data_IF_858933257817
#
_entry.id   IF_858933257817
#
_cell.length_a   1.000
_cell.length_b   1.000
_cell.length_c   1.000
_cell.angle_alpha   90.00
_cell.angle_beta   90.00
_cell.angle_gamma   90.00
#
_symmetry.space_group_name_H-M   'P 1'
#
loop_
_entity.id
_entity.type
_entity.pdbx_description
1 polymer ?
#
# COMPACT_ATOMS: atom_id res chain seq x y z
N UNK A 1 -4.22 -1.91 -3.75
CA UNK A 1 -5.31 -2.54 -2.17
C UNK A 1 -5.19 -1.31 -1.73
N UNK A 2 -6.43 -1.15 -0.53
CA UNK A 2 -6.71 -0.22 -0.07
C UNK A 2 -6.44 -0.48 1.48
N UNK A 3 -6.05 0.57 2.26
CA UNK A 3 -5.37 1.27 3.30
C UNK A 3 -5.64 0.22 4.47
N UNK A 4 -6.93 0.11 4.39
CA UNK A 4 -7.61 -0.78 5.63
C UNK A 4 -7.32 -2.43 5.65
N UNK A 5 -7.62 -2.82 4.03
CA UNK A 5 -7.29 -4.32 3.88
C UNK A 5 -5.93 -4.46 4.24
N UNK A 6 -4.23 -3.45 3.66
CA UNK A 6 -3.32 -3.64 4.34
C UNK A 6 -3.10 -3.73 5.66
N UNK A 7 -3.55 -2.78 6.61
CA UNK A 7 -3.81 -2.84 8.37
C UNK A 7 -4.54 -4.43 8.29
N UNK A 8 -5.37 -4.62 7.81
CA UNK A 8 -5.71 -6.32 8.10
C UNK A 8 -4.83 -7.35 7.95
N UNK A 9 -4.15 -7.02 7.06
CA UNK A 9 -3.17 -8.30 6.79
C UNK A 9 -1.85 -7.99 7.60
N UNK A 10 -1.92 -6.51 7.78
CA UNK A 10 -0.28 -6.13 8.63
C UNK A 10 -0.62 -6.58 9.96
N UNK A 11 -1.80 -6.65 10.87
CA UNK A 11 -2.39 -7.33 11.77
C UNK A 11 -2.15 -8.97 12.02
N UNK A 12 -2.66 -9.12 11.04
CA UNK A 12 -2.64 -10.80 10.54
C UNK A 12 -0.69 -11.36 10.46
N UNK A 13 0.16 -10.66 9.90
CA UNK A 13 1.38 -10.96 9.42
C UNK A 13 2.00 -10.91 11.35
N UNK A 14 1.72 -9.67 12.12
CA UNK A 14 2.21 -9.10 13.43
C UNK A 14 1.49 -10.74 14.28
N UNK A 15 0.49 -10.66 14.16
CA UNK A 15 -0.07 -12.40 14.92
C UNK A 15 0.61 -13.61 14.45
N UNK A 16 1.13 -13.84 13.53
CA UNK A 16 1.68 -15.01 12.87
C UNK A 16 2.84 -14.84 13.54
N UNK A 17 3.80 -14.00 12.99
CA UNK A 17 5.46 -13.84 13.69
C UNK A 17 5.65 -14.06 14.94
N UNK A 18 4.27 -13.41 16.02
CA UNK A 18 4.43 -13.00 17.56
C UNK A 18 4.02 -14.86 17.74
N UNK A 19 3.24 -15.75 16.98
CA UNK A 19 2.65 -17.08 17.37
C UNK A 19 3.81 -17.91 16.93
N UNK A 20 4.63 -17.92 16.10
CA UNK A 20 6.02 -18.78 15.54
C UNK A 20 6.79 -18.23 16.33
N UNK A 21 7.34 -17.07 16.56
CA UNK A 21 8.76 -16.50 17.75
C UNK A 21 8.26 -17.05 18.82
N UNK A 22 7.17 -17.00 20.08
CA UNK A 22 6.95 -17.44 21.09
C UNK A 22 6.63 -19.32 20.90
N UNK A 23 6.16 -19.94 19.51
CA UNK A 23 6.24 -21.34 19.64
C UNK A 23 8.06 -21.72 19.45
N UNK A 24 8.65 -20.84 18.95
CA UNK A 24 9.99 -21.31 18.63
C UNK A 24 10.73 -21.63 19.76
N UNK A 25 10.49 -19.68 20.67
CA UNK A 25 11.54 -19.96 21.89
C UNK A 25 11.17 -21.58 22.86
N UNK A 26 9.57 -21.11 23.12
CA UNK A 26 9.39 -22.30 23.88
C UNK A 26 10.13 -24.04 23.46
N UNK A 27 9.63 -24.55 21.92
CA UNK A 27 10.48 -25.33 21.13
C UNK A 27 11.85 -25.68 22.12
N UNK A 28 12.69 -24.68 21.49
CA UNK A 28 14.14 -24.65 21.82
C UNK A 28 14.78 -24.29 22.81
N UNK A 29 13.70 -24.09 23.66
CA UNK A 29 14.01 -23.65 25.45
C UNK A 29 14.81 -24.81 25.83
N UNK A 30 16.16 -24.62 26.45
CA UNK A 30 17.06 -25.29 26.89
C UNK A 30 16.67 -25.22 28.35
N UNK A 31 16.87 -26.42 29.60
CA UNK A 31 16.50 -26.35 30.57
C UNK A 31 17.52 -25.70 31.23
N UNK A 32 17.15 -24.93 32.41
CA UNK A 32 17.83 -23.59 33.28
C UNK A 32 18.80 -24.87 34.42
N UNK A 33 19.67 -24.76 34.95
CA UNK A 33 20.43 -25.34 36.05
C UNK A 33 19.71 -24.22 36.90
N UNK A 34 19.09 -24.65 38.07
CA UNK A 34 18.96 -23.88 39.65
C UNK A 34 19.66 -24.06 40.64
N UNK A 35 20.61 -24.49 40.10
CA UNK A 35 22.03 -25.07 41.56
C UNK A 35 23.17 -25.75 40.45
N UNK A 36 24.37 -25.33 41.16
CA UNK A 36 25.75 -25.78 40.51
C UNK A 36 25.70 -27.73 41.02
N UNK A 37 24.90 -28.41 41.66
CA UNK A 37 25.00 -29.23 41.99
C UNK A 37 23.68 -30.27 41.79
N UNK A 38 22.83 -29.72 40.62
CA UNK A 38 21.41 -30.48 40.27
C UNK A 38 21.96 -31.60 39.04
N UNK A 39 21.41 -32.41 39.36
CA UNK A 39 21.78 -33.87 38.55
C UNK A 39 21.53 -33.21 36.69
N UNK A 40 22.01 -34.09 35.66
CA UNK A 40 21.76 -33.39 34.30
C UNK A 40 20.67 -34.54 33.94
N UNK A 41 20.28 -33.70 33.13
CA UNK A 41 18.99 -34.27 32.52
C UNK A 41 19.59 -35.37 31.52
N UNK A 42 18.43 -36.34 31.87
CA UNK A 42 19.70 -38.00 30.51
C UNK A 42 19.00 -37.39 29.48
N UNK A 43 20.21 -37.65 28.46
CA UNK A 43 20.32 -37.61 27.30
C UNK A 43 19.14 -37.61 26.43
N UNK A 44 18.86 -36.76 24.82
CA UNK A 44 17.54 -37.12 24.38
C UNK A 44 17.24 -38.04 23.34
N UNK A 45 16.84 -38.98 23.52
CA UNK A 45 16.58 -40.01 22.92
C UNK A 45 16.42 -40.15 21.45
N UNK A 46 16.30 -39.19 20.51
CA UNK A 46 17.11 -38.82 19.20
C UNK A 46 18.48 -37.68 19.25
N UNK A 47 19.16 -38.91 18.35
CA UNK A 47 20.16 -37.90 17.95
C UNK A 47 19.90 -36.93 16.84
N UNK A 48 19.84 -35.44 17.13
CA UNK A 48 19.81 -34.88 16.28
C UNK A 48 21.18 -33.32 16.59
N UNK A 49 21.83 -34.19 16.01
CA UNK A 49 22.75 -32.79 15.76
C UNK A 49 23.83 -32.38 16.65
N UNK A 50 25.13 -31.87 16.35
CA UNK A 50 26.29 -31.71 17.47
C UNK A 50 25.91 -30.54 18.41
N UNK A 51 26.04 -30.71 19.55
CA UNK A 51 25.69 -29.65 20.80
C UNK A 51 25.99 -28.63 20.44
N UNK A 52 27.33 -28.20 19.45
CA UNK A 52 27.88 -27.07 19.01
C UNK A 52 26.89 -25.86 18.26
N UNK A 53 25.94 -26.99 16.98
CA UNK A 53 25.31 -26.15 16.06
C UNK A 53 24.23 -25.90 16.46
N UNK A 54 23.34 -26.77 17.92
CA UNK A 54 22.15 -26.58 18.18
C UNK A 54 22.45 -24.87 19.31
N UNK A 55 23.94 -24.62 20.00
CA UNK A 55 23.42 -23.97 20.88
C UNK A 55 24.06 -22.80 20.13
N UNK A 56 24.58 -22.62 19.10
CA UNK A 56 24.66 -21.70 17.98
C UNK A 56 23.54 -20.74 17.14
N UNK A 57 22.25 -21.79 16.72
CA UNK A 57 20.93 -21.33 16.03
C UNK A 57 20.44 -20.79 16.95
N UNK A 58 20.12 -21.11 18.86
CA UNK A 58 19.35 -20.57 19.12
C UNK A 58 19.36 -19.12 19.68
N UNK A 59 20.24 -18.65 19.47
CA UNK A 59 20.94 -17.19 20.01
C UNK A 59 20.57 -16.60 18.67
N UNK A 60 20.90 -16.74 17.50
CA UNK A 60 20.55 -15.74 16.61
C UNK A 60 19.40 -15.76 15.54
N UNK A 61 18.26 -16.87 15.73
CA UNK A 61 17.14 -16.88 15.38
C UNK A 61 15.76 -16.18 15.73
N UNK A 62 16.28 -15.96 17.39
CA UNK A 62 15.27 -15.59 18.15
C UNK A 62 15.73 -13.68 17.95
N UNK A 63 16.45 -13.49 17.28
CA UNK A 63 17.16 -12.26 16.93
C UNK A 63 16.50 -11.58 15.33
N UNK A 64 16.50 -12.41 14.33
CA UNK A 64 16.08 -12.48 13.12
C UNK A 64 14.59 -12.52 13.41
N UNK A 65 13.68 -13.18 14.48
CA UNK A 65 12.62 -13.44 14.22
C UNK A 65 11.85 -12.00 15.40
N UNK A 66 12.93 -11.50 16.05
CA UNK A 66 12.27 -10.27 17.05
C UNK A 66 12.36 -8.94 15.98
N UNK A 67 13.39 -8.87 15.22
CA UNK A 67 13.30 -8.17 14.24
C UNK A 67 12.53 -8.08 13.20
N UNK A 68 12.14 -8.70 12.59
CA UNK A 68 11.04 -8.83 11.67
C UNK A 68 9.54 -8.73 12.16
N UNK A 69 9.39 -9.19 13.56
CA UNK A 69 8.16 -8.53 14.40
C UNK A 69 8.41 -6.89 14.52
N UNK A 70 9.75 -6.41 15.01
CA UNK A 70 9.60 -4.58 15.37
C UNK A 70 9.08 -3.95 14.37
N UNK A 71 10.05 -4.60 12.54
CA UNK A 71 9.52 -4.38 11.44
C UNK A 71 8.12 -4.33 11.20
N UNK A 72 7.34 -5.35 11.10
CA UNK A 72 6.10 -5.34 11.10
C UNK A 72 5.42 -4.30 11.54
N UNK A 73 5.61 -4.29 12.86
CA UNK A 73 5.33 -3.32 14.30
C UNK A 73 5.19 -1.87 13.26
N UNK A 74 6.27 -1.20 13.21
CA UNK A 74 6.86 -0.16 12.36
C UNK A 74 6.20 0.10 11.03
N UNK A 75 6.21 -0.87 10.42
CA UNK A 75 4.82 -0.99 9.15
C UNK A 75 3.67 -0.62 9.11
N UNK A 76 3.25 -1.53 10.33
CA UNK A 76 1.53 -1.08 10.53
C UNK A 76 1.48 -0.02 11.29
N UNK A 77 2.50 0.89 12.16
CA UNK A 77 2.69 2.64 12.58
C UNK A 77 2.38 3.60 11.24
N UNK A 78 3.06 3.14 10.40
CA UNK A 78 3.40 4.02 8.86
C UNK A 78 2.07 3.78 8.22
N UNK A 79 1.51 2.63 8.40
CA UNK A 79 -0.15 2.19 7.75
C UNK A 79 -0.92 3.28 8.60
N UNK A 80 -1.21 3.23 9.77
CA UNK A 80 -1.80 4.37 10.72
C UNK A 80 -1.48 5.81 10.12
N UNK A 81 -0.23 5.77 10.24
CA UNK A 81 0.03 7.31 9.76
C UNK A 81 -0.70 7.60 8.34
N UNK A 82 -0.49 7.08 7.51
CA UNK A 82 -1.24 6.78 6.04
C UNK A 82 -2.48 7.42 6.05
N UNK A 83 -3.69 6.92 7.30
CA UNK A 83 -4.87 6.97 7.13
C UNK A 83 -5.06 8.44 6.98
N UNK A 84 -6.03 8.72 5.84
CA UNK A 84 -6.89 9.54 5.69
C UNK A 84 -7.27 10.63 6.83
N UNK A 85 -6.75 11.71 7.20
CA UNK A 85 -7.49 12.67 8.39
C UNK A 85 -9.25 12.36 8.79
N UNK A 86 -9.62 11.56 9.42
CA UNK A 86 -10.63 11.49 10.49
C UNK A 86 -11.63 12.78 10.34
N UNK A 87 -11.22 14.18 10.41
CA UNK A 87 -11.16 15.29 11.44
C UNK A 87 -12.66 15.36 10.85
N UNK A 88 -13.50 15.49 11.66
CA UNK A 88 -15.02 16.47 11.56
C UNK A 88 -15.93 15.02 11.49
N UNK A 89 -15.58 14.00 11.77
CA UNK A 89 -16.92 12.40 11.52
C UNK A 89 -17.38 12.39 10.51
N UNK A 90 -18.70 11.66 10.34
CA UNK A 90 -19.14 10.96 9.14
C UNK A 90 -19.89 12.89 8.79
N UNK A 91 -20.47 13.52 9.31
CA UNK A 91 -21.31 14.48 8.87
C UNK A 91 -20.13 15.68 7.82
N UNK A 92 -18.84 15.57 8.40
CA UNK A 92 -18.10 16.79 7.68
C UNK A 92 -17.18 15.85 6.59
N UNK A 93 -17.69 14.65 6.46
CA UNK A 93 -17.05 14.00 4.97
C UNK A 93 -18.20 14.00 4.04
N UNK A 94 -19.51 13.65 4.58
CA UNK A 94 -20.95 13.84 3.68
C UNK A 94 -20.78 15.12 2.78
N UNK A 95 -20.91 16.11 4.05
CA UNK A 95 -20.43 17.20 3.28
C UNK A 95 -19.60 18.04 2.17
N UNK A 96 -18.07 17.34 2.99
CA UNK A 96 -17.21 17.13 1.46
C UNK A 96 -17.89 17.10 0.29
N UNK A 97 -18.22 15.69 0.42
CA UNK A 97 -18.17 15.08 -0.26
C UNK A 97 -19.33 15.48 -1.36
N UNK A 98 -20.32 16.33 -1.07
CA UNK A 98 -21.46 17.09 -1.46
C UNK A 98 -20.99 18.41 -2.30
N UNK A 99 -19.70 19.38 -1.45
CA UNK A 99 -19.23 20.58 -2.20
C UNK A 99 -18.05 19.58 -3.43
N UNK A 100 -17.36 18.75 -3.41
CA UNK A 100 -16.84 18.36 -4.43
C UNK A 100 -17.94 17.87 -5.51
N UNK A 101 -18.73 17.10 -5.37
CA UNK A 101 -19.86 16.74 -6.37
C UNK A 101 -20.22 18.25 -6.78
N UNK A 102 -20.77 18.81 -6.37
CA UNK A 102 -21.06 20.42 -7.01
C UNK A 102 -19.60 21.38 -7.98
N UNK A 103 -18.91 20.69 -7.42
CA UNK A 103 -17.72 21.69 -7.76
C UNK A 103 -17.25 20.79 -9.29
N UNK A 104 -17.15 19.84 -9.05
CA UNK A 104 -17.02 18.59 -10.55
C UNK A 104 -18.25 18.74 -11.64
N UNK A 105 -19.24 19.02 -10.92
CA UNK A 105 -20.57 19.27 -12.14
C UNK A 105 -20.52 20.93 -12.53
N UNK A 106 -19.87 21.85 -11.78
CA UNK A 106 -19.57 23.16 -12.69
C UNK A 106 -18.08 22.70 -13.19
N UNK A 107 -17.56 22.32 -12.90
CA UNK A 107 -15.90 22.51 -13.95
C UNK A 107 -16.53 21.28 -15.16
N UNK A 108 -17.62 20.52 -15.03
CA UNK A 108 -17.99 19.19 -16.14
C UNK A 108 -18.92 20.81 -17.08
N UNK A 109 -19.60 21.67 -16.36
CA UNK A 109 -20.64 22.52 -17.30
C UNK A 109 -19.26 23.26 -18.14
N UNK A 110 -18.38 23.76 -17.91
CA UNK A 110 -17.17 24.63 -17.65
C UNK A 110 -17.17 24.25 -19.22
N UNK A 111 -16.05 23.03 -19.00
CA UNK A 111 -15.78 21.97 -20.02
C UNK A 111 -16.34 21.91 -21.40
N UNK A 112 -17.36 21.32 -21.15
CA UNK A 112 -18.78 21.40 -22.24
C UNK A 112 -18.99 22.44 -22.91
N UNK A 113 -19.01 23.91 -22.69
CA UNK A 113 -19.29 25.23 -22.94
C UNK A 113 -17.74 25.38 -23.64
N UNK A 114 -16.64 24.96 -23.29
CA UNK A 114 -15.73 25.09 -24.55
C UNK A 114 -15.05 24.26 -25.07
N UNK A 115 -15.50 23.05 -25.29
CA UNK A 115 -15.80 22.23 -25.90
C UNK A 115 -17.08 22.99 -27.22
N UNK A 116 -17.58 22.64 -26.84
CA UNK A 116 -18.47 23.42 -27.62
C UNK A 116 -18.26 24.71 -28.59
N UNK A 117 -17.67 25.89 -27.91
CA UNK A 117 -17.29 26.98 -28.53
C UNK A 117 -16.00 26.56 -29.33
N UNK A 118 -15.00 25.64 -28.90
CA UNK A 118 -14.13 25.45 -30.08
C UNK A 118 -14.60 24.44 -31.30
N UNK A 119 -15.76 23.99 -31.03
CA UNK A 119 -15.85 22.66 -31.91
C UNK A 119 -16.23 23.98 -33.05
N UNK A 120 -17.15 25.11 -32.95
CA UNK A 120 -17.95 26.28 -33.84
C UNK A 120 -16.79 26.57 -34.30
N UNK A 121 -15.73 27.26 -33.72
CA UNK A 121 -14.51 27.51 -34.14
C UNK A 121 -13.88 27.02 -34.75
N UNK A 122 -13.16 25.71 -34.95
CA UNK A 122 -12.81 25.14 -35.62
C UNK A 122 -13.66 24.52 -36.99
N UNK A 123 -15.20 24.80 -36.85
CA UNK A 123 -16.29 24.77 -37.86
C UNK A 123 -15.58 25.90 -39.18
N UNK A 124 -15.54 27.48 -38.42
CA UNK A 124 -15.83 28.55 -38.87
C UNK A 124 -14.35 28.20 -39.47
N UNK A 125 -13.08 27.91 -39.11
CA UNK A 125 -11.46 27.72 -39.68
C UNK A 125 -11.81 26.84 -40.89
N UNK A 126 -12.56 25.49 -41.35
CA UNK A 126 -12.59 24.19 -41.81
C UNK A 126 -12.97 24.92 -42.92
N UNK A 127 -14.53 26.13 -43.02
CA UNK A 127 -14.83 26.84 -43.94
C UNK A 127 -14.33 27.46 -44.86
N UNK A 128 -13.72 28.54 -43.94
CA UNK A 128 -12.61 29.62 -44.83
C UNK A 128 -11.77 28.92 -45.16
N UNK A 129 -11.09 27.70 -44.40
CA UNK A 129 -9.96 26.79 -45.67
C UNK A 129 -10.51 26.52 -46.81
N UNK A 130 -11.94 26.05 -46.73
CA UNK A 130 -12.22 25.33 -48.08
C UNK A 130 -12.64 26.58 -48.56
N UNK A 131 -13.26 27.40 -48.51
CA UNK A 131 -13.03 28.88 -49.57
C UNK A 131 -12.43 29.28 -50.00
N UNK A 132 -11.19 29.35 -49.18
CA UNK A 132 -9.46 29.75 -49.60
C UNK A 132 -9.20 29.00 -50.87
N UNK A 133 -9.63 27.47 -50.46
CA UNK A 133 -8.79 26.60 -51.66
C UNK A 133 -9.42 26.63 -52.91
N UNK A 134 -10.83 26.57 -52.46
CA UNK A 134 -12.10 27.31 -54.02
C UNK A 134 -11.35 27.97 -55.28
N UNK A 135 -10.95 29.19 -53.77
CA UNK A 135 -10.95 30.66 -54.97
C UNK A 135 -9.43 30.35 -55.34
N UNK A 136 -8.64 29.76 -54.77
CA UNK A 136 -7.27 29.55 -55.27
C UNK A 136 -7.03 28.47 -56.77
N UNK A 137 -8.20 27.61 -56.37
CA UNK A 137 -8.24 26.62 -57.87
C UNK A 137 -9.31 27.21 -58.89
N UNK A 138 -10.53 28.27 -58.12
CA UNK A 138 -10.62 28.85 -59.31
C UNK A 138 -10.06 30.07 -60.28
N UNK A 139 -9.11 30.43 -59.22
CA UNK A 139 -8.00 31.53 -60.48
C UNK A 139 -7.15 30.38 -61.11
N UNK A 140 -6.91 29.48 -61.37
CA UNK A 140 -6.00 28.51 -61.88
C UNK A 140 -6.56 27.49 -63.14
N UNK A 141 -7.47 28.03 -63.25
CA UNK A 141 -8.48 27.81 -64.81
C UNK A 141 -7.54 28.35 -65.97
N UNK A 142 -6.59 28.46 -66.49
CA UNK A 142 -6.32 29.05 -67.53
C UNK A 142 -7.54 28.34 -68.58
N UNK A 143 -7.33 28.79 -69.76
CA UNK A 143 -7.63 28.00 -70.88
C UNK A 143 -6.50 27.14 -71.45
#
# INVERSE_FOLDING_TARGET
>A
MDIISQLQEQVNTIAALAFNTFGTLQRDAHPVKLSPNYPDPPPPSNPTEDPATAAGNVSEQPKLMTAALVKAAKQFDALVAALPPAEGGEEVQLKRIAELQAENDAVGQELQRQLEAAEKELKEVQELFGQATDNCLNLKRPD
#
